data_IF_663678820657
#
_entry.id   IF_663678820657
#
_cell.length_a   1.000
_cell.length_b   1.000
_cell.length_c   1.000
_cell.angle_alpha   90.00
_cell.angle_beta   90.00
_cell.angle_gamma   90.00
#
_symmetry.space_group_name_H-M   'P 1'
#
loop_
_entity.id
_entity.type
_entity.pdbx_description
1 polymer ?
#
# COMPACT_ATOMS: atom_id res chain seq x y z
N UNK A 1 -4.04 -12.53 9.66
CA UNK A 1 -3.76 -13.68 9.64
C UNK A 1 -3.83 -14.46 7.80
N UNK A 2 -5.10 -14.17 7.15
CA UNK A 2 -5.25 -14.66 5.29
C UNK A 2 -4.34 -14.29 4.98
N UNK A 3 -4.46 -12.64 4.94
CA UNK A 3 -3.12 -11.94 3.57
C UNK A 3 -2.11 -12.37 3.74
N UNK A 4 -1.28 -12.39 4.94
CA UNK A 4 -0.18 -12.65 4.82
C UNK A 4 0.60 -14.38 4.54
N UNK A 5 -0.48 -15.29 4.98
CA UNK A 5 -0.78 -16.77 4.52
C UNK A 5 -0.75 -16.29 3.10
N UNK A 6 -1.59 -15.43 2.01
CA UNK A 6 -1.81 -15.51 0.47
C UNK A 6 -0.58 -15.18 0.03
N UNK A 7 -0.37 -13.70 0.90
CA UNK A 7 1.00 -13.23 -0.03
C UNK A 7 2.52 -14.13 0.36
N UNK A 8 2.59 -15.28 1.11
CA UNK A 8 3.14 -15.77 1.25
C UNK A 8 2.92 -17.41 0.20
N UNK A 9 1.87 -17.51 -0.47
CA UNK A 9 1.85 -18.48 -1.00
C UNK A 9 1.11 -19.34 -0.55
N UNK A 10 0.77 -19.64 0.68
CA UNK A 10 0.16 -20.46 1.31
C UNK A 10 -1.30 -19.96 1.18
N UNK A 11 -2.21 -21.58 1.95
CA UNK A 11 -3.46 -21.46 1.58
C UNK A 11 -4.65 -20.46 2.28
N UNK A 12 -4.62 -19.74 1.14
CA UNK A 12 -5.74 -18.71 1.22
C UNK A 12 -7.47 -18.60 1.03
N UNK A 13 -8.16 -18.63 1.71
CA UNK A 13 -9.47 -19.13 1.74
C UNK A 13 -10.29 -18.60 0.50
N UNK A 14 -9.84 -16.85 1.22
CA UNK A 14 -10.76 -15.71 0.78
C UNK A 14 -10.59 -15.70 -0.61
N UNK A 15 -11.64 -15.35 -1.94
CA UNK A 15 -11.12 -14.73 -2.98
C UNK A 15 -11.01 -13.93 -3.40
N UNK A 16 -10.84 -12.45 -2.59
CA UNK A 16 -9.83 -11.02 -2.68
C UNK A 16 -8.62 -11.33 -2.08
N UNK A 17 -8.66 -11.82 -1.34
CA UNK A 17 -6.95 -12.49 -0.96
C UNK A 17 -6.25 -13.04 -1.92
N UNK A 18 -6.79 -14.09 -2.30
CA UNK A 18 -6.56 -15.11 -3.60
C UNK A 18 -6.21 -14.19 -4.83
N UNK A 19 -7.09 -13.20 -5.28
CA UNK A 19 -6.95 -12.27 -6.57
C UNK A 19 -5.70 -11.28 -6.37
N UNK A 20 -5.41 -10.86 -5.22
CA UNK A 20 -4.95 -10.00 -4.35
C UNK A 20 -3.36 -10.42 -4.57
N UNK A 21 -3.58 -11.72 -3.96
CA UNK A 21 -1.80 -12.78 -3.71
C UNK A 21 -1.51 -13.01 -5.46
N UNK A 22 -2.30 -12.97 -5.96
CA UNK A 22 -1.56 -13.74 -7.33
C UNK A 22 -1.55 -12.18 -8.15
N UNK A 23 -2.01 -11.22 -8.21
CA UNK A 23 -1.95 -9.60 -8.31
C UNK A 23 -0.19 -9.00 -8.15
N UNK A 24 -0.18 -9.31 -6.55
CA UNK A 24 1.65 -8.76 -6.25
C UNK A 24 2.22 -9.41 -6.73
N UNK A 25 2.22 -11.09 -7.12
CA UNK A 25 3.23 -11.84 -7.31
C UNK A 25 3.39 -11.63 -8.57
N UNK A 26 2.20 -11.54 -9.85
CA UNK A 26 2.69 -11.13 -10.82
C UNK A 26 3.15 -10.03 -11.25
N UNK A 27 2.79 -8.62 -10.59
CA UNK A 27 3.44 -7.29 -11.00
C UNK A 27 5.01 -7.24 -9.99
N UNK A 28 5.35 -8.13 -9.09
CA UNK A 28 6.28 -7.48 -8.17
C UNK A 28 6.03 -6.59 -7.33
N UNK A 29 4.92 -6.70 -6.75
CA UNK A 29 4.24 -5.35 -5.40
C UNK A 29 5.65 -6.45 -4.03
N UNK A 30 5.89 -5.26 -3.32
CA UNK A 30 6.41 -5.69 -2.07
C UNK A 30 5.20 -5.60 -0.95
N UNK A 31 5.48 -6.55 -0.49
CA UNK A 31 4.70 -7.46 0.64
C UNK A 31 4.67 -6.15 1.66
N UNK A 32 5.03 -5.43 2.10
CA UNK A 32 5.33 -4.65 2.69
C UNK A 32 4.21 -3.72 3.03
N UNK A 33 4.22 -3.29 1.36
CA UNK A 33 3.29 -1.51 1.60
C UNK A 33 1.82 -2.12 1.76
N UNK A 34 1.18 -3.59 1.67
CA UNK A 34 -0.07 -4.17 2.44
C UNK A 34 0.13 -4.39 4.15
N UNK A 35 1.29 -4.24 4.53
CA UNK A 35 1.55 -4.59 6.03
C UNK A 35 0.85 -2.59 6.52
N UNK A 36 1.89 -2.30 5.46
CA UNK A 36 2.30 -0.66 5.84
C UNK A 36 0.18 0.22 5.83
N UNK A 37 -0.26 -0.52 4.98
CA UNK A 37 -1.54 0.04 4.71
C UNK A 37 -2.44 -0.34 5.71
N UNK A 38 -2.52 -1.72 5.86
CA UNK A 38 -3.06 -2.26 6.88
C UNK A 38 -2.78 -1.70 8.71
N UNK A 39 -1.81 -1.16 8.83
CA UNK A 39 -1.16 -0.19 10.22
C UNK A 39 -2.05 0.76 9.98
N UNK A 40 -2.28 1.35 9.04
CA UNK A 40 -3.40 3.06 8.60
C UNK A 40 -4.52 2.45 9.46
N UNK A 41 -5.49 1.58 8.24
CA UNK A 41 -6.35 1.40 8.70
C UNK A 41 -6.99 0.79 9.86
N UNK A 42 -6.20 -0.15 10.42
CA UNK A 42 -6.12 -0.36 12.33
C UNK A 42 -6.14 1.02 13.12
N UNK A 43 -5.19 2.01 12.53
CA UNK A 43 -5.23 3.54 13.15
C UNK A 43 -6.51 4.37 13.10
N UNK A 44 -7.08 4.16 12.30
CA UNK A 44 -8.68 4.81 11.42
C UNK A 44 -9.62 3.85 12.30
N UNK A 45 -9.25 3.13 13.75
CA UNK A 45 -10.39 2.49 14.53
C UNK A 45 -10.22 2.98 15.78
N UNK A 46 -9.02 3.98 16.02
CA UNK A 46 -8.55 4.37 17.35
C UNK A 46 -8.03 5.88 17.21
N UNK A 47 -7.25 6.17 16.83
CA UNK A 47 -6.72 7.53 16.56
C UNK A 47 -7.77 8.31 15.79
N UNK A 48 -8.39 9.63 16.55
CA UNK A 48 -8.87 11.00 16.45
C UNK A 48 -8.69 11.72 15.42
N UNK A 49 -7.33 11.92 15.48
CA UNK A 49 -6.61 12.99 15.03
C UNK A 49 -5.26 12.88 15.13
N UNK A 50 -3.91 13.82 14.73
CA UNK A 50 -2.64 13.97 14.28
C UNK A 50 -2.62 15.02 15.00
N UNK A 51 -1.38 15.22 15.98
CA UNK A 51 -1.30 16.45 16.64
C UNK A 51 0.36 17.46 15.71
N UNK A 52 0.78 16.92 14.76
CA UNK A 52 1.48 17.60 13.83
C UNK A 52 1.56 16.76 12.18
N UNK A 53 1.79 17.83 11.51
CA UNK A 53 1.93 17.36 10.01
C UNK A 53 2.48 16.06 9.73
N UNK A 54 3.98 15.83 10.55
CA UNK A 54 4.69 14.51 10.87
C UNK A 54 4.08 13.35 10.97
N UNK A 55 3.38 13.59 12.09
CA UNK A 55 2.23 12.33 12.68
C UNK A 55 1.25 12.75 11.48
N UNK A 56 0.68 12.76 10.71
CA UNK A 56 -0.17 12.89 9.67
C UNK A 56 0.44 12.20 8.65
N UNK A 57 1.39 12.89 8.51
CA UNK A 57 2.58 12.30 7.37
C UNK A 57 2.90 10.73 7.43
N UNK A 58 3.04 10.15 8.24
CA UNK A 58 3.59 8.78 8.94
C UNK A 58 2.21 7.98 9.11
N UNK A 59 1.27 8.11 9.07
CA UNK A 59 -0.14 8.01 8.64
C UNK A 59 -0.70 7.79 6.78
N UNK A 60 -0.24 8.86 6.56
CA UNK A 60 -0.81 9.04 5.33
C UNK A 60 0.29 8.03 4.09
N UNK A 61 1.48 7.92 4.63
CA UNK A 61 2.35 6.83 4.17
C UNK A 61 1.73 5.65 3.97
N UNK A 62 1.15 5.34 5.38
CA UNK A 62 0.65 3.85 5.04
C UNK A 62 -1.10 3.64 4.34
N UNK A 63 -1.68 5.13 4.47
CA UNK A 63 -2.99 5.08 3.97
C UNK A 63 -3.13 5.27 2.48
N UNK A 64 -2.20 6.54 2.17
CA UNK A 64 -2.24 6.67 0.02
C UNK A 64 -0.56 6.15 -0.45
N UNK A 65 0.38 6.72 0.67
CA UNK A 65 1.76 6.38 -0.33
C UNK A 65 1.84 4.86 -0.85
N UNK A 66 1.36 4.34 0.19
CA UNK A 66 1.66 3.01 -0.51
C UNK A 66 0.78 2.54 -1.54
N UNK A 67 -0.11 3.24 -1.53
CA UNK A 67 -1.31 2.69 -2.33
C UNK A 67 -1.03 3.44 -4.06
N UNK A 68 -0.27 4.43 -4.05
CA UNK A 68 0.96 4.46 -5.53
C UNK A 68 1.89 3.64 -5.96
N UNK A 69 2.29 3.15 -4.76
CA UNK A 69 4.04 2.82 -4.50
C UNK A 69 2.94 1.00 -5.21
N UNK A 70 2.56 0.41 -4.60
CA UNK A 70 1.42 -0.88 -5.17
C UNK A 70 0.83 -0.44 -6.67
N UNK A 71 -0.11 0.11 -7.17
CA UNK A 71 -0.22 0.73 -8.43
C UNK A 71 1.01 0.90 -9.65
N UNK A 72 1.91 1.66 -9.19
CA UNK A 72 3.16 1.91 -9.68
C UNK A 72 3.38 0.42 -11.19
N UNK A 73 3.72 -0.66 -10.44
CA UNK A 73 4.41 -1.66 -11.34
C UNK A 73 3.17 -2.27 -12.19
N UNK A 74 1.66 -2.10 -11.52
CA UNK A 74 0.33 -2.67 -12.17
C UNK A 74 0.32 -1.76 -13.58
N UNK A 75 0.33 -0.39 -13.11
CA UNK A 75 0.11 0.59 -14.38
C UNK A 75 1.74 0.67 -15.29
N UNK A 76 2.70 0.14 -15.08
CA UNK A 76 3.53 0.27 -15.92
C UNK A 76 4.11 1.74 -15.61
N UNK A 77 5.48 2.03 -16.03
CA UNK A 77 6.46 3.26 -16.35
C UNK A 77 7.44 3.28 -17.54
N UNK A 78 7.57 4.33 -18.12
CA UNK A 78 8.13 4.72 -19.19
C UNK A 78 9.66 4.51 -18.84
N UNK A 79 10.57 4.65 -17.70
CA UNK A 79 11.43 4.53 -16.97
C UNK A 79 12.23 3.38 -16.03
N UNK A 80 12.73 3.48 -15.48
CA UNK A 80 13.28 3.12 -14.66
C UNK A 80 12.24 3.00 -13.14
N UNK A 81 11.57 2.02 -12.66
CA UNK A 81 10.79 2.18 -11.67
C UNK A 81 10.56 2.69 -10.59
N UNK A 82 12.44 2.84 -10.14
CA UNK A 82 12.83 3.18 -8.57
C UNK A 82 12.62 5.25 -9.11
N UNK A 83 12.97 5.71 -10.07
CA UNK A 83 12.70 6.63 -10.47
C UNK A 83 11.15 7.56 -10.13
N UNK A 84 10.49 6.45 -10.63
CA UNK A 84 9.06 6.86 -10.51
C UNK A 84 8.28 6.55 -9.59
N UNK A 85 8.66 5.87 -8.51
CA UNK A 85 8.32 5.93 -7.09
C UNK A 85 8.48 6.71 -6.36
N UNK A 86 8.86 7.80 -5.98
CA UNK A 86 8.86 8.72 -5.52
C UNK A 86 7.83 9.55 -5.86
N UNK A 87 7.39 9.74 -7.24
CA UNK A 87 6.14 10.35 -7.63
C UNK A 87 5.12 9.84 -7.24
N UNK A 88 5.09 8.48 -7.84
CA UNK A 88 3.93 7.46 -7.31
C UNK A 88 2.99 8.05 -5.91
N UNK A 89 4.72 7.88 -5.01
CA UNK A 89 3.92 8.13 -3.09
C UNK A 89 3.50 9.25 -3.38
N UNK A 90 4.26 10.58 -3.74
CA UNK A 90 3.73 11.91 -3.96
C UNK A 90 2.09 11.96 -4.49
N UNK A 91 2.11 11.52 -5.61
CA UNK A 91 0.67 11.96 -6.20
C UNK A 91 -0.40 10.87 -4.95
N UNK A 92 -0.16 9.51 -4.27
CA UNK A 92 -0.93 9.39 -3.14
C UNK A 92 -1.12 9.94 -2.27
N UNK A 93 0.07 10.64 -1.62
CA UNK A 93 0.12 11.51 -0.70
C UNK A 93 -1.38 12.63 -0.60
N UNK A 94 -1.06 13.47 -2.24
CA UNK A 94 -1.39 14.08 -2.68
C UNK A 94 -3.22 14.11 -2.79
N UNK A 95 -3.48 12.68 -3.29
CA UNK A 95 -5.35 12.73 -3.30
C UNK A 95 -5.63 12.27 -1.57
N UNK A 96 -4.67 12.64 -0.84
CA UNK A 96 -5.24 11.75 0.78
C UNK A 96 -5.54 13.40 1.03
N UNK A 97 -5.04 14.52 0.87
CA UNK A 97 -4.92 16.17 1.12
C UNK A 97 -6.61 16.45 0.87
N UNK A 98 -7.01 15.94 -0.72
CA UNK A 98 -8.16 16.92 -1.20
C UNK A 98 -9.05 16.10 -1.28
#
# INVERSE_FOLDING_TARGET
>A
AQLEAGLRRERATEPVIRALADTARRYGIDRRHFADFLASMRSDLTVGGYASYEELGRYMHGSAAVIGLQMLPVLGTVGPREEAAPHAAALGVAFQLT
#
